data_IF_250844520267
#
_entry.id   IF_250844520267
#
_cell.length_a   1.000
_cell.length_b   1.000
_cell.length_c   1.000
_cell.angle_alpha   90.00
_cell.angle_beta   90.00
_cell.angle_gamma   90.00
#
_symmetry.space_group_name_H-M   'P 1'
#
loop_
_entity.id
_entity.type
_entity.pdbx_description
1 polymer ?
#
# COMPACT_ATOMS: atom_id res chain seq x y z
N UNK A 1 -25.19 15.88 3.47
CA UNK A 1 -25.43 14.22 2.75
C UNK A 1 -24.88 14.76 1.79
N UNK A 2 -23.59 14.00 1.65
CA UNK A 2 -22.91 13.94 0.27
C UNK A 2 -24.38 13.58 -0.66
N UNK A 3 -24.02 14.27 -2.25
CA UNK A 3 -24.35 13.87 -3.28
C UNK A 3 -23.98 12.54 -3.54
N UNK A 4 -25.03 11.11 -3.71
CA UNK A 4 -25.03 10.39 -3.99
C UNK A 4 -23.95 9.52 -5.18
N UNK A 5 -22.84 10.48 -5.42
CA UNK A 5 -22.53 9.99 -6.98
C UNK A 5 -20.85 9.52 -6.91
N UNK A 6 -20.45 10.50 -6.10
CA UNK A 6 -18.75 10.36 -6.43
C UNK A 6 -18.00 10.12 -5.19
N UNK A 7 -16.97 9.42 -4.78
CA UNK A 7 -16.28 9.44 -3.83
C UNK A 7 -15.19 9.21 -4.39
N UNK A 8 -13.54 10.05 -3.84
CA UNK A 8 -12.33 10.25 -4.24
C UNK A 8 -11.54 10.05 -3.21
N UNK A 9 -10.58 8.98 -3.56
CA UNK A 9 -9.61 8.32 -2.36
C UNK A 9 -8.04 8.85 -3.27
N UNK A 10 -7.28 9.45 -2.44
CA UNK A 10 -5.47 9.63 -2.89
C UNK A 10 -5.40 8.04 -2.12
N UNK A 11 -4.39 7.11 -3.30
CA UNK A 11 -4.15 5.52 -2.37
C UNK A 11 -2.41 6.19 -2.44
N UNK A 12 -1.59 5.94 -1.70
CA UNK A 12 0.05 5.72 -1.78
C UNK A 12 0.80 4.90 -1.00
N UNK A 13 1.95 4.50 -1.02
CA UNK A 13 2.66 3.81 -0.47
C UNK A 13 4.20 4.15 -0.97
N UNK A 14 4.89 3.46 0.42
CA UNK A 14 6.26 3.14 0.07
C UNK A 14 6.90 4.72 -0.01
N UNK A 15 6.49 5.69 0.98
CA UNK A 15 7.36 6.35 0.69
C UNK A 15 8.32 6.23 1.34
N UNK A 16 8.89 5.65 2.14
CA UNK A 16 10.32 5.19 2.92
C UNK A 16 10.82 6.71 3.29
N UNK A 17 10.43 7.51 4.18
CA UNK A 17 10.75 8.79 4.78
C UNK A 17 11.84 8.55 5.77
N UNK A 18 12.54 9.25 5.20
CA UNK A 18 14.25 9.71 5.98
C UNK A 18 14.57 10.94 6.44
N UNK A 19 14.14 11.84 7.46
CA UNK A 19 14.83 12.77 7.22
C UNK A 19 16.22 12.45 7.41
N UNK A 20 16.80 13.63 7.20
CA UNK A 20 18.28 13.79 6.88
C UNK A 20 19.24 12.06 6.40
N UNK A 21 17.92 11.62 5.88
CA UNK A 21 18.72 10.25 4.63
C UNK A 21 19.22 10.13 3.60
N UNK A 22 20.16 9.87 2.96
CA UNK A 22 20.88 9.27 1.65
C UNK A 22 20.06 8.29 1.18
N UNK A 23 20.21 8.74 -0.39
CA UNK A 23 19.83 7.64 -1.24
C UNK A 23 20.41 6.05 -1.21
N UNK A 24 19.28 5.27 -1.30
CA UNK A 24 20.27 3.90 -1.31
C UNK A 24 19.71 3.67 -2.63
N UNK A 25 20.85 2.69 -3.05
CA UNK A 25 21.14 1.62 -4.67
C UNK A 25 21.45 0.54 -4.13
N UNK A 26 20.08 0.22 -4.44
CA UNK A 26 19.98 -1.58 -4.35
C UNK A 26 20.84 -2.74 -4.56
N UNK A 27 21.83 -3.74 -4.72
CA UNK A 27 22.56 -4.44 -5.40
C UNK A 27 22.08 -4.68 -6.92
N UNK A 28 21.21 -4.39 -7.55
CA UNK A 28 21.07 -4.40 -9.34
C UNK A 28 21.13 -3.45 -9.54
N UNK A 29 21.91 -2.17 -8.89
CA UNK A 29 21.88 -0.81 -8.96
C UNK A 29 20.61 0.11 -8.80
N UNK A 30 19.41 -0.08 -8.43
CA UNK A 30 18.43 0.51 -8.98
C UNK A 30 18.41 1.64 -7.72
N UNK A 31 17.99 3.02 -8.32
CA UNK A 31 17.88 4.18 -6.81
C UNK A 31 17.33 4.42 -6.34
N UNK A 32 16.63 4.31 -4.90
CA UNK A 32 15.63 4.93 -4.25
C UNK A 32 16.48 6.36 -3.32
N UNK A 33 15.20 7.21 -3.55
CA UNK A 33 15.32 8.50 -3.49
C UNK A 33 15.45 9.24 -1.82
N UNK A 34 15.83 8.45 -0.90
CA UNK A 34 15.73 8.27 0.48
C UNK A 34 16.46 10.16 0.71
N UNK A 35 17.50 10.51 0.35
CA UNK A 35 17.87 11.66 0.09
C UNK A 35 17.19 12.74 0.04
N UNK A 36 16.10 12.48 -0.67
CA UNK A 36 14.89 13.68 -1.63
C UNK A 36 14.32 13.38 -0.66
N UNK A 37 13.77 12.39 0.22
CA UNK A 37 12.40 12.25 1.13
C UNK A 37 11.62 13.14 1.53
N UNK A 38 11.94 14.60 1.52
CA UNK A 38 11.79 16.02 2.34
C UNK A 38 10.68 16.49 0.99
N UNK A 39 11.47 16.76 0.02
CA UNK A 39 11.21 17.15 -1.19
C UNK A 39 9.80 16.20 -2.00
N UNK A 40 9.82 15.26 -1.79
CA UNK A 40 9.39 14.35 -2.29
C UNK A 40 7.40 14.27 -1.65
N UNK A 41 7.77 14.06 -0.26
CA UNK A 41 6.62 14.33 0.61
C UNK A 41 6.06 15.95 0.13
N UNK A 42 7.23 16.97 0.49
CA UNK A 42 6.32 18.04 0.41
C UNK A 42 5.48 18.06 -1.10
N UNK A 43 5.95 18.07 -2.00
CA UNK A 43 5.40 17.64 -3.39
C UNK A 43 3.95 16.98 -3.26
N UNK A 44 4.36 15.52 -2.78
CA UNK A 44 3.11 14.75 -2.55
C UNK A 44 1.73 15.26 -1.41
N UNK A 45 2.51 16.09 -0.81
CA UNK A 45 1.15 16.84 0.27
C UNK A 45 0.59 18.25 -0.60
N UNK A 46 1.16 19.21 -1.30
CA UNK A 46 0.54 19.72 -2.45
C UNK A 46 0.24 19.10 -3.23
N UNK A 47 0.31 18.59 -4.10
CA UNK A 47 -1.10 17.74 -4.79
C UNK A 47 -1.99 16.84 -3.96
N UNK A 48 -1.87 16.07 -3.02
CA UNK A 48 -2.74 15.64 -2.23
C UNK A 48 -3.83 16.50 -1.54
N UNK A 49 -3.61 18.23 -1.22
CA UNK A 49 -4.24 18.85 -0.89
C UNK A 49 -4.83 19.73 -2.04
N UNK A 50 -4.61 19.91 -3.26
CA UNK A 50 -5.02 20.28 -4.20
C UNK A 50 -6.19 19.49 -5.20
N UNK A 51 -5.97 17.77 -4.42
CA UNK A 51 -6.51 16.95 -5.53
C UNK A 51 -8.09 16.79 -4.86
N UNK A 52 -8.76 17.70 -3.86
CA UNK A 52 -10.45 17.83 -3.33
C UNK A 52 -11.03 16.04 -3.09
N UNK A 53 -9.59 15.49 -2.17
CA UNK A 53 -10.12 13.94 -1.95
C UNK A 53 -11.04 14.03 -0.72
N UNK A 54 -11.73 12.85 -0.71
CA UNK A 54 -12.55 12.41 0.52
C UNK A 54 -11.95 12.06 1.47
N UNK A 55 -10.98 10.98 0.77
CA UNK A 55 -9.87 10.62 2.08
C UNK A 55 -8.77 10.33 1.56
N UNK A 56 -7.32 10.02 2.23
CA UNK A 56 -5.99 9.25 2.07
C UNK A 56 -5.89 8.05 2.61
N UNK A 57 -5.47 6.75 1.39
CA UNK A 57 -4.79 5.89 1.95
C UNK A 57 -3.67 5.52 2.08
N UNK A 58 -2.78 5.25 3.01
CA UNK A 58 -1.05 4.57 2.67
C UNK A 58 -0.85 3.20 3.15
N UNK A 59 -0.60 2.65 1.92
CA UNK A 59 -0.26 1.30 2.27
C UNK A 59 0.78 0.19 2.56
N UNK A 60 1.49 1.79 3.54
CA UNK A 60 2.62 1.02 4.18
C UNK A 60 3.88 1.41 3.74
N UNK A 61 5.03 1.16 4.37
CA UNK A 61 6.29 1.98 4.18
C UNK A 61 6.30 3.06 4.45
N UNK A 62 5.83 3.55 4.86
CA UNK A 62 5.69 5.47 5.80
C UNK A 62 7.51 5.91 5.86
N UNK A 63 8.30 4.97 6.30
CA UNK A 63 9.45 5.29 7.04
C UNK A 63 10.41 4.58 6.16
N UNK A 64 11.53 4.46 7.04
CA UNK A 64 12.84 3.80 6.34
C UNK A 64 13.52 2.55 7.74
N UNK A 65 12.13 2.25 8.56
CA UNK A 65 12.77 1.42 9.65
C UNK A 65 13.27 -0.05 8.87
N UNK A 66 12.84 -1.16 10.57
CA UNK A 66 13.29 -2.41 9.82
C UNK A 66 14.85 -2.52 9.91
N UNK A 67 15.51 -3.59 9.23
CA UNK A 67 16.82 -3.91 9.11
C UNK A 67 17.92 -3.54 8.09
N UNK A 68 16.96 -3.39 6.49
CA UNK A 68 17.44 -3.09 5.49
C UNK A 68 18.08 -1.63 5.23
N UNK A 69 17.86 -0.79 5.78
CA UNK A 69 18.26 0.89 6.16
C UNK A 69 18.92 0.70 7.24
N UNK A 70 20.24 1.79 7.35
CA UNK A 70 20.78 2.04 8.53
C UNK A 70 19.99 2.89 9.36
N UNK A 71 18.75 3.79 9.55
CA UNK A 71 18.29 4.18 10.12
C UNK A 71 17.94 3.83 11.20
N UNK A 72 18.40 4.46 12.67
CA UNK A 72 18.27 4.56 14.10
C UNK A 72 17.75 4.47 14.62
N UNK A 73 16.50 3.76 15.92
CA UNK A 73 15.27 4.01 16.47
C UNK A 73 15.03 5.21 16.55
N UNK A 74 16.05 5.98 17.18
CA UNK A 74 15.72 7.85 17.62
C UNK A 74 15.06 8.28 16.38
N UNK A 75 16.00 8.15 15.27
CA UNK A 75 15.64 8.47 14.00
C UNK A 75 14.41 7.94 13.22
N UNK A 76 13.77 6.82 13.72
CA UNK A 76 12.63 6.06 13.21
C UNK A 76 11.73 6.61 14.35
N UNK A 77 11.88 6.54 15.27
CA UNK A 77 10.14 7.36 16.06
C UNK A 77 9.87 8.96 15.85
N UNK A 78 11.30 9.83 15.50
CA UNK A 78 11.15 11.06 15.36
C UNK A 78 10.21 11.09 13.60
N UNK A 79 10.87 9.83 12.81
CA UNK A 79 10.14 9.75 11.41
C UNK A 79 8.52 9.60 11.28
N UNK A 80 8.01 8.32 12.29
CA UNK A 80 7.12 7.74 12.65
C UNK A 80 5.76 9.25 12.91
N UNK A 81 6.42 10.01 14.16
CA UNK A 81 5.28 11.32 14.26
C UNK A 81 5.96 12.39 13.25
N UNK A 82 6.65 12.73 12.78
CA UNK A 82 6.78 13.76 11.80
C UNK A 82 5.52 13.25 10.21
N UNK A 83 5.84 12.35 10.06
CA UNK A 83 4.99 11.81 9.21
C UNK A 83 3.78 12.14 10.21
N UNK A 84 2.94 11.34 10.90
CA UNK A 84 2.03 11.31 11.47
C UNK A 84 1.26 13.10 11.67
N UNK A 85 1.97 13.82 11.56
CA UNK A 85 1.43 15.31 12.01
C UNK A 85 1.46 15.60 10.65
N UNK A 86 2.62 15.58 9.91
CA UNK A 86 2.12 16.18 8.31
C UNK A 86 1.33 15.56 7.52
N UNK A 87 0.75 14.25 7.19
CA UNK A 87 -0.39 13.60 7.20
C UNK A 87 -1.87 14.58 7.88
N UNK A 88 -1.79 14.35 9.50
CA UNK A 88 -3.37 15.45 9.88
C UNK A 88 -2.94 16.34 10.01
N UNK A 89 -2.27 17.41 9.22
CA UNK A 89 -2.10 18.52 8.76
C UNK A 89 -3.37 18.54 7.01
N UNK A 90 -2.97 17.53 6.40
CA UNK A 90 -4.35 17.16 5.93
C UNK A 90 -5.85 17.31 5.89
N UNK A 91 -6.54 18.49 5.20
CA UNK A 91 -8.03 18.75 5.70
C UNK A 91 -8.78 16.88 5.70
N UNK A 92 -8.60 16.49 4.99
CA UNK A 92 -9.13 15.04 4.26
C UNK A 92 -8.77 13.91 5.33
N UNK A 93 -9.27 12.82 5.77
CA UNK A 93 -9.30 11.45 6.73
C UNK A 93 -8.02 10.83 6.13
N UNK A 94 -6.90 10.60 6.89
CA UNK A 94 -5.67 9.76 6.56
C UNK A 94 -6.04 8.61 7.03
N UNK A 95 -5.72 7.47 6.40
CA UNK A 95 -5.69 5.69 7.07
C UNK A 95 -4.50 5.06 6.48
N UNK A 96 -3.76 4.63 7.60
CA UNK A 96 -2.57 3.86 7.06
C UNK A 96 -2.65 2.70 7.36
N UNK A 97 -1.85 2.21 6.87
CA UNK A 97 -1.41 0.19 7.07
C UNK A 97 0.31 0.86 7.29
N UNK A 98 0.89 -0.57 8.28
CA UNK A 98 2.10 -0.08 8.37
C UNK A 98 2.39 -0.89 7.22
N UNK A 99 4.14 -1.12 6.86
CA UNK A 99 4.71 -1.88 6.09
C UNK A 99 5.66 -2.23 6.71
N UNK A 100 6.85 -3.37 6.43
CA UNK A 100 7.65 -4.06 6.47
C UNK A 100 8.33 -2.99 7.28
N UNK A 101 9.09 -1.75 6.91
CA UNK A 101 9.74 -0.81 6.75
C UNK A 101 9.23 0.32 8.27
N UNK A 102 8.20 -0.06 8.63
CA UNK A 102 7.81 1.10 9.99
C UNK A 102 7.87 -0.18 11.14
N UNK A 103 8.70 -1.06 11.00
CA UNK A 103 9.20 -1.75 12.58
C UNK A 103 10.21 -0.68 12.77
N UNK A 104 10.26 -1.20 14.17
CA UNK A 104 11.65 -0.44 14.87
C UNK A 104 12.66 -1.36 14.71
N UNK A 105 13.73 -0.68 14.20
CA UNK A 105 14.92 -1.03 13.82
C UNK A 105 15.38 -1.35 15.20
N UNK A 106 16.21 -2.92 14.90
CA UNK A 106 16.85 -3.62 15.88
C UNK A 106 15.83 -4.81 16.84
N UNK A 107 14.50 -4.14 17.13
CA UNK A 107 13.97 -5.03 17.85
C UNK A 107 12.67 -5.54 16.63
N UNK A 108 11.91 -5.16 15.19
CA UNK A 108 11.86 -5.32 14.43
C UNK A 108 9.90 -5.41 14.90
N UNK A 109 9.55 -4.33 15.65
CA UNK A 109 8.50 -4.43 16.13
C UNK A 109 7.35 -3.26 15.55
N UNK A 110 5.78 -3.37 15.46
CA UNK A 110 5.46 -2.69 14.69
C UNK A 110 4.95 -1.06 16.10
N UNK A 111 5.26 -1.60 17.23
CA UNK A 111 4.97 -0.57 18.74
C UNK A 111 4.59 0.61 18.32
N UNK A 112 5.72 1.43 17.43
CA UNK A 112 5.72 2.72 17.79
C UNK A 112 4.24 2.89 16.79
N UNK A 113 4.43 2.31 15.43
CA UNK A 113 3.86 2.69 14.57
C UNK A 113 2.03 2.50 14.91
N UNK A 114 2.00 2.02 15.84
CA UNK A 114 0.39 1.29 15.99
C UNK A 114 0.28 2.65 16.97
N UNK A 115 0.96 2.90 18.24
CA UNK A 115 1.04 4.01 19.26
C UNK A 115 0.51 5.10 18.48
N UNK A 116 1.01 5.63 17.37
CA UNK A 116 0.97 6.92 16.93
C UNK A 116 -0.07 6.85 15.84
N UNK A 117 -0.30 5.85 15.36
CA UNK A 117 -1.86 5.77 14.35
C UNK A 117 -3.04 5.52 15.12
N UNK A 118 -2.36 5.06 15.98
CA UNK A 118 -3.69 4.54 16.79
C UNK A 118 -4.66 3.39 16.43
N UNK A 119 -4.00 2.33 15.93
CA UNK A 119 -4.30 1.35 15.22
C UNK A 119 -4.27 0.37 16.43
N UNK A 120 -4.95 -1.01 16.77
CA UNK A 120 -4.36 -2.13 17.26
C UNK A 120 -3.33 -3.12 16.60
N UNK A 121 -1.92 -3.12 17.58
CA UNK A 121 -1.66 -4.06 16.77
C UNK A 121 -2.21 -5.53 15.84
N UNK A 122 -1.18 -5.59 15.11
CA UNK A 122 -2.02 -6.60 13.91
C UNK A 122 -3.27 -6.76 13.30
N UNK A 123 -3.78 -5.49 13.70
CA UNK A 123 -5.46 -5.30 13.13
C UNK A 123 -5.33 -4.56 12.04
N UNK A 124 -5.81 -4.33 11.01
CA UNK A 124 -6.09 -3.22 10.07
C UNK A 124 -7.71 -2.83 10.46
N UNK A 125 -8.21 -1.89 9.34
CA UNK A 125 -9.41 -1.85 9.80
C UNK A 125 -10.50 -1.63 8.43
N UNK A 126 -12.02 -1.43 8.92
CA UNK A 126 -13.06 -1.38 7.62
C UNK A 126 -13.67 0.06 7.69
N UNK A 127 -13.77 0.19 6.25
CA UNK A 127 -14.21 1.71 6.37
C UNK A 127 -15.79 1.58 5.32
N UNK A 128 -16.89 1.54 5.69
CA UNK A 128 -18.03 1.57 4.75
C UNK A 128 -18.20 2.62 3.99
N UNK A 129 -18.38 2.91 2.70
CA UNK A 129 -18.89 4.11 1.90
C UNK A 129 -20.21 3.33 1.19
N UNK A 130 -21.53 4.33 0.79
CA UNK A 130 -22.30 3.84 0.02
C UNK A 130 -22.58 2.74 -0.49
N UNK A 131 -21.22 2.99 -1.93
CA UNK A 131 -21.36 2.09 -2.96
C UNK A 131 -20.19 1.09 -2.59
N UNK A 132 -19.09 0.70 -1.84
CA UNK A 132 -18.51 -0.14 -1.08
C UNK A 132 -18.06 -0.08 -0.04
N UNK A 133 -17.22 -0.92 0.27
CA UNK A 133 -16.59 -1.11 1.63
C UNK A 133 -15.30 -1.35 1.32
N UNK A 134 -14.15 -0.40 2.26
CA UNK A 134 -12.45 -1.17 2.17
C UNK A 134 -12.41 -1.50 3.36
N UNK A 135 -11.99 -2.34 3.10
CA UNK A 135 -10.70 -2.82 4.27
C UNK A 135 -9.58 -3.10 3.86
N UNK A 136 -8.89 -2.25 4.83
CA UNK A 136 -7.43 -2.34 5.13
C UNK A 136 -6.94 -3.42 6.00
N UNK A 137 -6.55 -4.36 5.20
CA UNK A 137 -6.06 -5.79 5.82
C UNK A 137 -4.13 -5.37 6.19
N UNK A 138 -4.24 -5.32 7.47
CA UNK A 138 -2.84 -5.40 7.97
C UNK A 138 -2.34 -6.86 8.12
N UNK A 139 -0.83 -6.69 7.32
CA UNK A 139 0.24 -7.83 6.79
C UNK A 139 0.90 -8.25 7.53
N UNK A 140 0.92 -7.56 8.71
CA UNK A 140 2.13 -7.29 9.79
C UNK A 140 2.05 -8.02 11.13
N UNK A 141 1.04 -8.72 11.17
CA UNK A 141 0.99 -9.93 12.81
C UNK A 141 1.16 -10.80 13.27
N UNK A 142 3.07 -9.97 12.59
CA UNK A 142 4.01 -11.50 13.53
C UNK A 142 3.71 -11.61 14.72
N UNK A 143 3.80 -12.97 15.26
CA UNK A 143 3.91 -12.74 16.72
C UNK A 143 5.43 -12.59 16.98
N UNK A 144 5.63 -12.73 18.61
CA UNK A 144 7.36 -11.90 19.15
C UNK A 144 8.05 -13.51 18.40
N UNK A 145 8.15 -14.38 18.40
CA UNK A 145 8.64 -15.74 17.92
C UNK A 145 9.03 -15.80 16.12
N UNK A 146 7.92 -15.00 15.73
CA UNK A 146 8.35 -15.00 14.49
C UNK A 146 9.48 -14.03 13.95
N UNK A 147 9.21 -12.73 14.82
CA UNK A 147 9.89 -11.24 14.84
C UNK A 147 11.84 -11.92 14.76
N UNK A 148 11.21 -12.66 16.46
CA UNK A 148 12.82 -13.32 16.48
C UNK A 148 13.72 -14.27 15.50
N UNK A 149 13.08 -15.24 14.59
CA UNK A 149 12.86 -16.03 13.99
C UNK A 149 13.57 -15.14 12.64
N UNK A 150 13.45 -13.99 12.27
CA UNK A 150 13.51 -13.39 11.20
C UNK A 150 15.24 -12.91 11.10
N UNK A 151 15.65 -12.75 10.15
CA UNK A 151 16.72 -12.39 10.08
C UNK A 151 16.92 -10.72 10.58
N UNK A 152 18.16 -10.52 11.20
CA UNK A 152 18.41 -9.38 11.91
C UNK A 152 17.03 -8.30 12.71
N UNK A 153 15.92 -9.10 13.16
CA UNK A 153 14.31 -9.06 13.14
C UNK A 153 14.32 -8.35 12.48
N UNK A 154 13.79 -8.49 11.06
CA UNK A 154 13.23 -7.81 9.76
C UNK A 154 12.39 -8.58 9.27
N UNK A 155 11.24 -9.00 9.67
CA UNK A 155 10.24 -9.57 8.68
C UNK A 155 9.97 -8.78 7.42
N UNK A 156 10.78 -9.04 6.25
CA UNK A 156 10.42 -8.05 5.48
C UNK A 156 9.31 -9.00 4.83
N UNK A 157 8.38 -10.15 4.57
CA UNK A 157 7.72 -10.86 4.40
C UNK A 157 6.33 -10.46 5.08
N UNK A 158 4.54 -10.79 4.54
CA UNK A 158 3.89 -10.77 5.28
C UNK A 158 3.08 -11.50 6.03
N UNK A 159 2.14 -11.82 7.24
CA UNK A 159 1.43 -12.50 8.12
C UNK A 159 0.49 -11.85 8.43
N UNK A 160 -0.89 -12.04 8.26
CA UNK A 160 -2.00 -12.22 8.61
C UNK A 160 -2.63 -13.13 9.87
N UNK A 161 -2.37 -12.42 11.10
CA UNK A 161 -2.71 -13.10 12.23
C UNK A 161 -4.35 -13.70 12.12
N UNK A 162 -4.92 -14.44 13.31
CA UNK A 162 -5.69 -15.02 13.60
C UNK A 162 -6.83 -14.11 13.29
N UNK A 163 -6.76 -13.15 14.54
CA UNK A 163 -7.65 -12.38 14.83
C UNK A 163 -7.75 -11.14 13.81
N UNK A 164 -7.16 -10.40 12.81
CA UNK A 164 -7.22 -10.16 11.94
C UNK A 164 -7.86 -11.43 10.23
N UNK A 165 -7.33 -12.63 10.18
CA UNK A 165 -8.49 -13.04 9.25
C UNK A 165 -10.09 -13.03 9.76
N UNK A 166 -10.37 -13.36 11.06
CA UNK A 166 -11.82 -13.23 11.51
C UNK A 166 -12.13 -12.49 11.36
N UNK A 167 -11.67 -11.06 11.46
CA UNK A 167 -11.99 -9.50 11.03
C UNK A 167 -12.66 -9.56 9.62
N UNK A 168 -11.53 -10.00 8.81
CA UNK A 168 -11.71 -9.85 7.64
C UNK A 168 -12.83 -10.76 6.89
N UNK A 169 -12.96 -11.70 7.67
CA UNK A 169 -13.95 -12.88 7.61
C UNK A 169 -15.35 -11.97 7.56
N UNK A 170 -15.50 -11.65 8.71
CA UNK A 170 -16.81 -10.61 9.44
C UNK A 170 -17.08 -9.26 8.67
N UNK A 171 -15.93 -8.75 7.56
CA UNK A 171 -16.41 -7.64 6.99
C UNK A 171 -16.58 -8.08 5.71
N UNK A 172 -16.08 -9.12 5.37
CA UNK A 172 -16.71 -9.55 3.85
C UNK A 172 -18.57 -10.34 4.05
N UNK A 173 -18.64 -10.79 5.07
CA UNK A 173 -19.61 -11.24 5.40
C UNK A 173 -20.52 -10.38 5.63
N UNK A 174 -20.31 -9.31 6.57
CA UNK A 174 -21.59 -8.16 6.92
C UNK A 174 -21.46 -6.96 5.72
N UNK A 175 -20.55 -7.51 4.38
CA UNK A 175 -20.52 -6.53 3.33
C UNK A 175 -21.71 -6.74 2.83
N UNK A 176 -22.14 -8.58 2.61
CA UNK A 176 -23.26 -8.89 1.48
C UNK A 176 -22.79 -9.06 0.43
N UNK A 177 -24.04 -7.99 -0.36
CA UNK A 177 -23.76 -7.85 -1.73
C UNK A 177 -22.62 -6.64 -2.14
N UNK A 178 -22.32 -5.58 -0.99
CA UNK A 178 -21.98 -4.40 -1.66
C UNK A 178 -20.46 -4.97 -2.18
N UNK A 179 -20.04 -4.35 -3.10
CA UNK A 179 -18.64 -4.27 -3.23
C UNK A 179 -17.72 -3.97 -2.43
N UNK A 180 -16.66 -4.91 -2.36
CA UNK A 180 -15.49 -4.73 -1.03
C UNK A 180 -13.98 -4.55 -2.03
N UNK A 181 -13.62 -3.60 -1.77
CA UNK A 181 -12.35 -3.38 -2.16
C UNK A 181 -11.11 -3.35 -1.09
N UNK A 182 -9.76 -4.70 -1.35
CA UNK A 182 -9.37 -4.64 -0.18
C UNK A 182 -7.75 -4.26 -0.79
N UNK A 183 -7.56 -4.12 0.56
CA UNK A 183 -5.61 -2.91 0.83
C UNK A 183 -4.65 -3.41 1.93
N UNK A 184 -3.69 -4.05 1.19
CA UNK A 184 -2.82 -4.48 1.48
C UNK A 184 -1.37 -4.02 1.53
N UNK A 185 -0.61 -4.14 2.16
CA UNK A 185 0.52 -3.77 2.00
C UNK A 185 1.80 -4.76 1.30
N UNK A 186 2.03 -6.54 1.93
CA UNK A 186 2.33 -7.34 1.75
C UNK A 186 1.58 -8.02 0.35
N UNK A 187 2.11 -8.52 -0.84
CA UNK A 187 1.16 -9.40 -1.92
C UNK A 187 0.70 -10.29 -1.41
N UNK A 188 -0.75 -10.15 -2.03
CA UNK A 188 -1.54 -11.71 -2.20
C UNK A 188 -1.15 -12.68 -3.32
N UNK A 189 -0.57 -12.14 -4.23
CA UNK A 189 -0.52 -12.42 -5.73
C UNK A 189 0.84 -11.89 -6.25
N UNK A 190 1.66 -12.78 -6.87
CA UNK A 190 2.40 -12.45 -7.49
C UNK A 190 1.86 -11.37 -9.01
N UNK A 191 3.42 -10.92 -9.24
CA UNK A 191 2.94 -9.61 -10.70
C UNK A 191 2.68 -10.18 -12.22
N UNK A 192 2.15 -9.68 -12.73
CA UNK A 192 1.94 -10.28 -14.09
C UNK A 192 2.39 -11.02 -15.53
N UNK A 193 3.91 -10.23 -14.55
CA UNK A 193 4.88 -10.52 -15.56
C UNK A 193 6.63 -10.54 -14.91
N UNK A 194 7.32 -11.05 -15.52
CA UNK A 194 8.93 -11.29 -15.52
C UNK A 194 9.03 -12.74 -14.13
N UNK A 195 10.44 -13.34 -14.27
CA UNK A 195 10.29 -14.62 -13.33
C UNK A 195 11.22 -13.86 -11.83
N UNK A 196 11.11 -12.87 -11.11
CA UNK A 196 12.03 -11.82 -10.40
C UNK A 196 11.23 -12.01 -9.22
N UNK A 197 9.91 -13.08 -8.98
CA UNK A 197 9.41 -13.14 -7.78
C UNK A 197 10.04 -14.09 -6.72
N UNK A 198 10.00 -12.76 -5.48
CA UNK A 198 11.05 -13.49 -4.32
C UNK A 198 9.53 -13.88 -2.91
N UNK A 199 9.72 -14.87 -2.28
CA UNK A 199 8.76 -15.19 -1.57
C UNK A 199 8.53 -14.08 -0.69
N UNK A 200 9.97 -13.20 -0.50
CA UNK A 200 9.42 -11.82 1.00
C UNK A 200 8.81 -10.57 0.40
N UNK A 201 8.23 -10.71 -1.11
CA UNK A 201 7.02 -9.88 -1.36
C UNK A 201 5.43 -10.29 -0.66
N UNK A 202 5.39 -11.52 -0.46
CA UNK A 202 3.75 -12.01 -0.30
C UNK A 202 4.04 -12.31 1.33
N UNK A 203 2.60 -12.83 1.39
CA UNK A 203 2.19 -12.77 2.81
C UNK A 203 2.57 -14.84 2.78
N UNK A 204 2.89 -15.11 3.90
CA UNK A 204 3.81 -16.42 4.13
C UNK A 204 2.44 -16.81 4.36
N UNK A 205 1.14 -16.56 5.04
CA UNK A 205 0.10 -17.19 4.99
C UNK A 205 -1.65 -16.83 4.11
N UNK A 206 -0.66 -16.45 2.80
CA UNK A 206 -2.18 -16.14 1.86
C UNK A 206 -2.90 -16.96 1.03
N UNK A 207 -2.46 -18.25 1.38
CA UNK A 207 -3.81 -19.02 0.89
C UNK A 207 -5.27 -19.21 1.99
N UNK A 208 -4.94 -19.27 3.04
CA UNK A 208 -5.85 -18.40 3.81
C UNK A 208 -6.76 -17.38 3.69
N UNK A 209 -5.96 -16.47 3.57
CA UNK A 209 -6.53 -15.31 3.17
C UNK A 209 -7.42 -15.07 1.50
N UNK A 210 -6.64 -15.85 0.48
CA UNK A 210 -7.29 -16.16 -0.75
C UNK A 210 -8.27 -17.24 -0.73
N UNK A 211 -8.57 -18.24 0.13
CA UNK A 211 -9.93 -19.21 0.87
C UNK A 211 -10.81 -18.07 1.29
N UNK A 212 -10.70 -16.81 1.86
CA UNK A 212 -11.78 -16.30 2.36
C UNK A 212 -12.26 -15.45 1.26
N UNK A 213 -11.29 -14.18 0.83
CA UNK A 213 -12.14 -13.76 -0.61
C UNK A 213 -12.75 -14.54 -1.84
N UNK A 214 -12.01 -15.99 -2.23
CA UNK A 214 -13.04 -17.20 -2.74
C UNK A 214 -14.27 -17.39 -2.12
N UNK A 215 -14.40 -17.35 -0.86
CA UNK A 215 -15.96 -17.88 -0.53
C UNK A 215 -17.02 -16.99 -0.55
N UNK A 216 -16.34 -15.51 -0.43
CA UNK A 216 -17.27 -14.44 -0.41
C UNK A 216 -17.16 -13.70 -1.51
N UNK A 217 -18.39 -13.62 -2.74
CA UNK A 217 -18.17 -13.52 -4.02
C UNK A 217 -18.80 -11.81 -4.24
N UNK A 218 -18.18 -11.22 -3.20
CA UNK A 218 -18.17 -9.97 -3.27
C UNK A 218 -16.89 -9.00 -3.26
N UNK A 219 -15.37 -8.83 -3.61
CA UNK A 219 -14.43 -8.73 -3.45
C UNK A 219 -14.35 -8.45 -5.15
N UNK A 220 -14.09 -7.04 -5.57
CA UNK A 220 -13.99 -6.50 -7.04
C UNK A 220 -12.67 -6.19 -7.31
N UNK A 221 -11.84 -5.65 -5.88
CA UNK A 221 -10.42 -5.43 -6.28
C UNK A 221 -9.49 -5.32 -5.39
N UNK A 222 -7.91 -5.80 -5.11
CA UNK A 222 -6.97 -6.14 -4.44
C UNK A 222 -5.96 -4.89 -4.62
N UNK A 223 -5.93 -3.81 -4.02
CA UNK A 223 -4.80 -2.96 -4.24
C UNK A 223 -3.41 -3.70 -2.81
N UNK A 224 -2.31 -3.05 -3.80
CA UNK A 224 -1.07 -4.19 -2.82
C UNK A 224 0.05 -2.99 -2.98
N UNK A 225 0.92 -2.77 -2.45
CA UNK A 225 2.02 -2.19 -2.09
C UNK A 225 3.44 -3.07 -2.50
N UNK A 226 4.28 -2.53 -1.59
CA UNK A 226 5.65 -3.64 -1.24
C UNK A 226 6.77 -3.74 -2.31
N UNK A 227 6.11 -3.90 -3.81
CA UNK A 227 6.75 -4.00 -5.31
C UNK A 227 7.46 -2.92 -5.33
N UNK A 228 7.24 -2.08 -5.67
CA UNK A 228 7.54 -0.82 -5.95
C UNK A 228 7.28 -0.55 -7.44
N UNK A 229 6.22 -1.29 -8.05
CA UNK A 229 6.03 -1.42 -9.50
C UNK A 229 4.17 -0.86 -9.72
N UNK A 230 3.50 -0.30 -10.80
CA UNK A 230 2.65 -0.41 -11.32
C UNK A 230 2.40 -1.89 -12.10
N UNK A 231 1.69 -2.89 -11.64
CA UNK A 231 1.36 -4.17 -11.98
C UNK A 231 -0.49 -4.30 -12.14
N UNK A 232 -0.89 -4.92 -13.13
CA UNK A 232 -2.50 -5.02 -12.71
C UNK A 232 -2.67 -6.35 -13.46
N UNK A 233 -3.61 -7.09 -12.89
CA UNK A 233 -4.14 -8.40 -13.21
C UNK A 233 -5.39 -9.02 -13.02
N UNK A 234 -6.02 -9.38 -13.80
CA UNK A 234 -7.69 -10.05 -12.74
C UNK A 234 -7.24 -11.52 -13.20
N UNK A 235 -7.63 -12.14 -11.95
CA UNK A 235 -7.70 -13.07 -11.11
C UNK A 235 -8.98 -14.02 -10.99
N UNK A 236 -9.17 -15.26 -11.18
CA UNK A 236 -10.58 -15.98 -10.97
C UNK A 236 -10.03 -16.05 -9.24
N UNK A 237 -11.23 -15.60 -8.50
CA UNK A 237 -11.50 -16.20 -6.94
C UNK A 237 -12.89 -16.54 -6.39
N UNK A 238 -13.03 -17.69 -6.70
CA UNK A 238 -13.91 -18.67 -6.69
C UNK A 238 -14.80 -18.39 -8.46
N UNK A 239 -16.04 -18.01 -7.60
CA UNK A 239 -16.89 -17.61 -9.04
C UNK A 239 -16.81 -15.84 -9.74
N UNK A 240 -15.92 -15.26 -8.45
CA UNK A 240 -15.99 -13.96 -9.57
C UNK A 240 -14.53 -13.94 -10.14
N UNK A 241 -14.44 -12.43 -10.60
CA UNK A 241 -12.96 -12.28 -11.22
C UNK A 241 -12.97 -10.61 -10.54
N UNK A 242 -11.80 -10.85 -9.48
CA UNK A 242 -10.79 -9.51 -8.67
C UNK A 242 -10.14 -9.15 -9.75
N UNK A 243 -10.04 -8.02 -9.60
CA UNK A 243 -8.82 -7.10 -10.27
C UNK A 243 -8.18 -6.73 -8.61
N UNK A 244 -6.32 -7.34 -9.39
CA UNK A 244 -5.03 -7.22 -8.48
C UNK A 244 -4.59 -6.00 -9.06
N UNK A 245 -4.05 -5.07 -8.20
CA UNK A 245 -3.47 -4.05 -8.96
C UNK A 245 -1.95 -4.02 -7.57
N UNK A 246 -0.81 -3.33 -8.01
CA UNK A 246 0.23 -3.15 -7.34
C UNK A 246 0.37 -2.02 -7.52
N UNK A 247 0.55 -1.32 -6.69
CA UNK A 247 0.84 0.15 -6.51
C UNK A 247 2.26 0.57 -6.70
N UNK A 248 2.64 1.67 -7.49
CA UNK A 248 4.10 2.00 -7.40
C UNK A 248 4.38 3.17 -6.33
N UNK A 249 5.92 2.92 -5.87
CA UNK A 249 6.21 3.23 -5.24
C UNK A 249 6.43 5.00 -5.45
N UNK A 250 6.23 5.91 -4.28
CA UNK A 250 6.86 7.26 -4.46
C UNK A 250 8.25 7.43 -4.34
N UNK A 251 9.06 6.41 -3.73
CA UNK A 251 10.75 6.36 -3.49
C UNK A 251 11.53 6.81 -4.68
N UNK A 252 11.14 5.80 -5.77
CA UNK A 252 11.30 5.03 -7.03
C UNK A 252 10.60 5.56 -8.14
N UNK A 253 11.00 5.44 -9.62
CA UNK A 253 10.35 5.71 -10.74
C UNK A 253 8.87 4.79 -10.52
N UNK A 254 7.91 5.26 -10.46
CA UNK A 254 7.42 6.69 -11.24
C UNK A 254 6.94 7.63 -10.83
N UNK A 255 7.63 7.67 -8.85
CA UNK A 255 7.44 8.60 -8.16
C UNK A 255 6.04 8.96 -8.28
N UNK A 256 4.85 8.00 -7.85
CA UNK A 256 3.61 8.42 -8.41
C UNK A 256 2.57 7.92 -7.00
N UNK A 257 1.24 8.46 -7.44
CA UNK A 257 0.49 8.05 -6.24
C UNK A 257 -0.68 7.69 -7.14
N UNK A 258 -1.97 6.77 -6.99
CA UNK A 258 -3.22 6.66 -7.41
C UNK A 258 -4.40 7.46 -6.76
N UNK A 259 -4.88 7.93 -7.74
CA UNK A 259 -6.13 8.22 -7.28
C UNK A 259 -7.45 7.30 -7.66
N UNK A 260 -8.20 7.16 -6.90
CA UNK A 260 -9.53 6.30 -7.19
C UNK A 260 -11.03 7.31 -7.11
N UNK A 261 -11.68 6.83 -7.86
CA UNK A 261 -12.76 7.60 -8.05
C UNK A 261 -13.90 6.47 -8.21
N UNK A 262 -14.75 6.11 -6.75
CA UNK A 262 -15.97 5.36 -6.58
C UNK A 262 -17.16 5.98 -6.91
N UNK A 263 -17.73 5.60 -8.07
CA UNK A 263 -19.24 5.63 -8.20
C UNK A 263 -20.08 4.41 -7.43
N UNK A 264 -21.46 4.55 -7.41
CA UNK A 264 -22.29 3.01 -7.49
C UNK A 264 -21.68 2.16 -8.65
N UNK A 265 -21.41 2.46 -10.03
CA UNK A 265 -21.08 1.35 -10.85
C UNK A 265 -20.08 1.17 -11.36
N UNK A 266 -19.38 1.49 -11.20
CA UNK A 266 -17.68 1.85 -11.33
C UNK A 266 -16.47 2.70 -10.41
N UNK A 267 -15.39 1.96 -10.44
CA UNK A 267 -13.90 2.32 -10.29
C UNK A 267 -13.50 2.82 -10.66
N UNK A 268 -12.63 4.55 -11.04
CA UNK A 268 -11.69 4.43 -12.45
C UNK A 268 -10.02 4.96 -11.11
N UNK A 269 -9.11 4.23 -12.02
CA UNK A 269 -8.35 4.14 -11.21
C UNK A 269 -7.05 5.44 -11.96
N UNK A 270 -6.40 6.52 -11.48
CA UNK A 270 -5.73 7.26 -12.26
C UNK A 270 -3.90 7.55 -11.31
N UNK A 271 -3.50 6.86 -12.23
CA UNK A 271 -1.79 7.55 -11.79
C UNK A 271 -1.14 8.77 -11.88
N UNK A 272 -1.16 9.67 -10.79
CA UNK A 272 -0.09 10.61 -10.38
C UNK A 272 0.88 10.59 -10.52
N UNK A 273 1.70 11.17 -11.40
CA UNK A 273 3.17 11.21 -11.49
C UNK A 273 3.65 12.31 -10.68
N UNK A 274 4.22 12.74 -9.68
CA UNK A 274 4.65 13.94 -8.80
C UNK A 274 5.47 14.88 -10.05
N UNK A 275 5.33 16.03 -9.83
CA UNK A 275 6.00 17.16 -10.53
C UNK A 275 7.68 16.77 -10.56
N UNK A 276 8.21 15.98 -10.44
CA UNK A 276 9.89 15.80 -10.18
C UNK A 276 10.32 15.74 -11.27
N UNK A 277 10.78 15.70 -12.52
CA UNK A 277 10.95 14.98 -13.62
C UNK A 277 12.47 14.44 -13.28
N UNK A 278 13.32 15.71 -13.01
CA UNK A 278 15.00 15.26 -12.65
C UNK A 278 15.16 13.95 -11.60
N UNK A 279 14.16 14.04 -10.61
CA UNK A 279 14.06 12.75 -9.63
C UNK A 279 13.84 11.43 -10.21
N UNK A 280 12.53 11.65 -11.35
CA UNK A 280 11.88 10.89 -11.93
C UNK A 280 13.17 10.11 -12.81
N UNK A 281 13.87 11.05 -13.72
CA UNK A 281 14.95 10.39 -14.75
C UNK A 281 16.15 9.79 -13.96
N UNK A 282 16.63 10.55 -13.18
CA UNK A 282 17.84 9.96 -12.07
C UNK A 282 17.28 8.48 -11.90
N UNK A 283 16.08 8.20 -11.12
CA UNK A 283 15.72 6.76 -10.59
C UNK A 283 15.48 5.60 -11.74
N UNK A 284 14.83 6.52 -12.96
CA UNK A 284 14.19 5.77 -14.11
C UNK A 284 15.62 5.34 -14.93
N UNK A 285 16.98 5.39 -15.03
CA UNK A 285 17.81 5.43 -15.97
C UNK A 285 18.68 4.92 -14.62
N UNK A 286 18.37 4.31 -13.27
CA UNK A 286 19.41 3.26 -12.35
C UNK A 286 19.70 2.40 -12.72
N UNK A 287 20.54 1.70 -12.39
CA UNK A 287 20.40 0.34 -12.40
C UNK A 287 20.62 -0.37 -13.98
N UNK A 288 19.88 -1.43 -14.04
CA UNK A 288 19.60 -1.58 -16.20
C UNK A 288 18.42 -0.97 -16.55
N UNK A 289 17.81 -0.27 -16.13
CA UNK A 289 16.79 1.13 -16.12
C UNK A 289 15.45 0.66 -15.34
N UNK A 290 14.77 1.45 -15.11
CA UNK A 290 13.42 0.70 -14.16
C UNK A 290 12.05 1.51 -15.13
N UNK A 291 12.10 2.07 -16.01
CA UNK A 291 11.27 2.32 -17.12
C UNK A 291 9.77 0.75 -16.93
N UNK A 292 10.41 -0.35 -16.44
CA UNK A 292 9.47 -1.37 -16.43
C UNK A 292 8.23 -1.02 -14.90
N UNK A 293 8.69 -0.18 -13.57
CA UNK A 293 8.45 -0.12 -12.80
C UNK A 293 7.01 0.72 -13.26
N UNK A 294 6.97 1.66 -14.15
CA UNK A 294 5.91 2.32 -14.33
C UNK A 294 4.54 1.67 -15.16
N UNK A 295 4.91 0.33 -15.07
CA UNK A 295 3.92 -0.79 -16.06
C UNK A 295 3.64 -0.40 -17.42
N UNK A 296 2.18 -0.85 -17.79
CA UNK A 296 1.41 -0.44 -19.09
C UNK A 296 0.78 0.57 -18.84
N UNK A 297 1.17 1.84 -20.10
CA UNK A 297 0.49 3.23 -20.10
C UNK A 297 -0.95 3.03 -19.92
N UNK A 298 -1.73 2.02 -20.33
CA UNK A 298 -2.90 1.70 -20.19
C UNK A 298 -3.77 1.15 -19.01
N UNK A 299 -2.63 1.08 -18.32
CA UNK A 299 -3.24 1.31 -16.69
C UNK A 299 -3.09 2.50 -15.99
N UNK A 300 -2.60 3.41 -16.51
CA UNK A 300 -2.49 5.06 -16.04
C UNK A 300 -3.91 5.89 -15.75
N UNK A 301 -4.60 5.65 -16.50
CA UNK A 301 -5.68 5.93 -16.49
C UNK A 301 -6.95 5.08 -17.08
N UNK A 302 -7.71 4.09 -15.70
CA UNK A 302 -8.45 2.86 -16.10
C UNK A 302 -9.71 2.62 -15.42
N UNK A 303 -10.80 2.42 -15.97
CA UNK A 303 -11.91 1.60 -15.70
C UNK A 303 -12.66 0.75 -15.52
N UNK A 304 -13.08 -0.07 -14.25
CA UNK A 304 -13.23 -0.74 -14.11
C UNK A 304 -14.82 -1.13 -13.06
N UNK A 305 -15.75 -2.07 -13.74
CA UNK A 305 -17.00 -2.04 -12.86
C UNK A 305 -16.97 -2.43 -11.72
N UNK A 306 -17.64 -1.68 -10.86
CA UNK A 306 -17.63 -2.64 -9.95
C UNK A 306 -19.14 -3.39 -9.57
N UNK A 307 -19.76 -3.91 -10.06
CA UNK A 307 -20.58 -4.94 -10.39
C UNK A 307 -20.71 -5.85 -11.49
N UNK A 308 -20.58 -7.22 -11.21
CA UNK A 308 -20.68 -7.55 -12.62
C UNK A 308 -21.93 -7.38 -13.54
N UNK A 309 -21.61 -7.43 -14.63
CA UNK A 309 -22.34 -7.44 -15.85
C UNK A 309 -23.53 -8.38 -15.94
N UNK A 310 -24.83 -8.77 -15.14
CA UNK A 310 -25.36 -9.67 -15.23
C UNK A 310 -25.96 -10.15 -16.90
N UNK A 311 -25.10 -10.11 -17.78
CA UNK A 311 -25.20 -10.88 -18.94
C UNK A 311 -26.04 -12.72 -18.76
#
# INVERSE_FOLDING_TARGET
>A
MANGGLISIGICADTHYWPDGRDFVSADGSLQLQGSSKALLATLFGELSQAKLDMVLHLGDLTCGGGTYAMTPDVFEIAVVDLYHTYRNLHTPVFALPGNHDSMPGSGDWRVFHAVWGTPPGMGMTIDLPMARLVLLNTHGHSPAQIADAADRDPVYGWVNDAELARLEEALRTAGERPVLLFTHQLLAPWSSGNDWRAFYGIQNTAAVLELLARYNNVRAVFQAHAHRLDLQQRRLGDQVCTFVILPSLIEYPLAWMRLDLSPATMRMRLNRLPLPDLQEASRLSGAGQSWRAGHPEWWDLTIPLQESHT
#
